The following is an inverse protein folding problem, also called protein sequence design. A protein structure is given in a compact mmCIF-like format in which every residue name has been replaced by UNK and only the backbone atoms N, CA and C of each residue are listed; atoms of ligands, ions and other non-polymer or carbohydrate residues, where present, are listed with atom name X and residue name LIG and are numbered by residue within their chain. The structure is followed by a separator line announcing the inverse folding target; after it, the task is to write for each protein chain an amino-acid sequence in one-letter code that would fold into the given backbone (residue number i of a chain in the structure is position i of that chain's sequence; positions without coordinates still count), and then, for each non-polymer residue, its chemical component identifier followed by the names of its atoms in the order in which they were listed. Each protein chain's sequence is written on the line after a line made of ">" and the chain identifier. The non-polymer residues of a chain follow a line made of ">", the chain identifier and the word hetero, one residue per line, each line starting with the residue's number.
data_IF_800829572777
#
_entry.id   IF_800829572777
#
_cell.length_a   1.000
_cell.length_b   1.000
_cell.length_c   1.000
_cell.angle_alpha   90.00
_cell.angle_beta   90.00
_cell.angle_gamma   90.00
#
_symmetry.space_group_name_H-M   'P 1'
#
loop_
_entity.id
_entity.type
_entity.pdbx_description
1 polymer ?
#
# COMPACT_ATOMS: atom_id res chain seq x y z
N UNK A 1 11.15 66.89 -34.41
CA UNK A 1 12.75 66.96 -34.12
C UNK A 1 12.94 66.99 -33.04
N UNK A 2 13.85 65.47 -32.49
CA UNK A 2 14.04 64.14 -33.17
C UNK A 2 14.19 62.58 -32.52
N UNK A 3 13.90 61.73 -33.18
CA UNK A 3 13.90 60.74 -32.40
C UNK A 3 15.44 59.78 -32.06
N UNK A 4 15.90 59.67 -31.20
CA UNK A 4 16.89 58.72 -31.04
C UNK A 4 16.17 57.31 -30.24
N UNK A 5 15.67 56.38 -30.26
CA UNK A 5 16.02 54.91 -31.16
C UNK A 5 17.23 53.98 -30.27
N UNK A 6 16.39 53.19 -30.24
CA UNK A 6 16.95 51.64 -29.93
C UNK A 6 18.30 51.80 -28.59
N UNK A 7 18.17 50.45 -27.29
CA UNK A 7 18.97 49.50 -27.89
C UNK A 7 18.12 48.68 -26.50
N UNK A 8 17.42 47.60 -27.10
CA UNK A 8 17.03 46.66 -26.34
C UNK A 8 18.55 45.03 -25.62
N UNK A 9 18.21 44.93 -24.37
CA UNK A 9 18.50 43.79 -24.00
C UNK A 9 17.86 43.50 -22.36
N UNK A 10 17.03 42.60 -22.71
CA UNK A 10 17.11 41.81 -21.48
C UNK A 10 17.64 40.82 -20.99
N UNK A 11 17.64 39.64 -19.89
CA UNK A 11 18.36 38.69 -19.53
C UNK A 11 19.45 38.73 -18.79
N UNK A 12 19.36 39.22 -17.39
CA UNK A 12 19.96 37.90 -16.35
C UNK A 12 18.92 37.84 -15.54
N UNK A 13 17.96 36.74 -16.19
CA UNK A 13 16.87 35.64 -15.47
C UNK A 13 18.25 34.54 -14.85
N UNK A 14 18.80 34.94 -13.44
CA UNK A 14 19.19 34.33 -12.60
C UNK A 14 18.79 32.36 -12.70
N UNK A 15 18.88 31.69 -13.17
CA UNK A 15 18.44 30.68 -13.57
C UNK A 15 19.60 30.04 -12.49
N UNK A 16 18.02 29.38 -10.99
CA UNK A 16 18.41 28.72 -10.59
C UNK A 16 18.36 27.58 -10.97
N UNK A 17 19.50 26.79 -11.26
CA UNK A 17 19.75 25.61 -11.76
C UNK A 17 19.70 24.88 -10.48
N UNK A 18 18.54 24.80 -9.84
CA UNK A 18 18.30 23.94 -9.07
C UNK A 18 18.24 22.65 -10.00
N UNK A 19 19.04 21.90 -9.29
CA UNK A 19 19.39 20.32 -9.86
C UNK A 19 18.46 19.63 -9.29
N UNK A 20 17.08 19.14 -10.37
CA UNK A 20 16.35 18.29 -9.29
C UNK A 20 17.35 17.23 -8.35
N UNK A 21 16.77 17.22 -7.53
CA UNK A 21 17.03 16.21 -6.53
C UNK A 21 16.38 15.17 -7.35
N UNK A 22 16.61 13.54 -7.01
CA UNK A 22 15.43 12.88 -7.75
C UNK A 22 14.50 13.15 -6.46
N UNK A 23 12.74 13.50 -6.87
CA UNK A 23 11.88 13.79 -6.22
C UNK A 23 11.58 13.21 -4.74
N UNK A 24 12.23 14.00 -3.72
CA UNK A 24 11.59 12.97 -2.78
C UNK A 24 10.30 12.29 -3.32
N UNK A 25 10.21 11.30 -3.10
CA UNK A 25 8.91 10.35 -3.58
C UNK A 25 8.15 11.24 -2.67
N UNK A 26 7.38 12.38 -2.89
CA UNK A 26 5.82 12.23 -2.54
C UNK A 26 5.55 11.06 -2.19
N UNK A 27 5.14 10.98 -0.49
CA UNK A 27 4.61 10.01 0.09
C UNK A 27 3.05 9.96 -0.79
N UNK A 28 3.83 8.59 -1.77
CA UNK A 28 2.58 8.55 -2.71
C UNK A 28 1.25 8.02 -1.83
N UNK A 29 0.19 9.26 -1.48
CA UNK A 29 -0.72 8.88 -0.36
C UNK A 29 -1.30 7.32 -1.50
N UNK A 30 -0.65 6.26 -1.12
CA UNK A 30 -1.57 5.11 -1.62
C UNK A 30 -2.39 5.35 -0.63
N UNK A 31 -3.13 6.20 -0.21
CA UNK A 31 -4.68 5.46 0.16
C UNK A 31 -5.40 4.28 -0.16
N UNK A 32 -4.43 3.14 -0.51
CA UNK A 32 -4.98 1.77 -0.88
C UNK A 32 -5.06 0.54 0.12
N UNK A 33 -4.67 1.18 1.22
CA UNK A 33 -5.77 0.67 2.63
C UNK A 33 -6.49 0.60 2.94
N UNK A 34 -7.29 1.57 2.40
CA UNK A 34 -8.78 1.80 2.60
C UNK A 34 -9.40 0.88 1.79
N UNK A 35 -9.20 0.40 0.54
CA UNK A 35 -10.07 -0.17 -0.56
C UNK A 35 -9.89 -1.75 -0.21
N UNK A 36 -9.30 -2.48 0.46
CA UNK A 36 -9.16 -3.44 0.20
C UNK A 36 -10.08 -3.84 1.58
N UNK A 37 -10.13 -2.59 3.07
CA UNK A 37 -10.91 -3.24 4.20
C UNK A 37 -12.22 -3.57 3.79
N UNK A 38 -12.58 -2.05 2.43
CA UNK A 38 -14.43 -1.87 2.11
C UNK A 38 -14.34 -3.18 1.21
N UNK A 39 -13.73 -4.25 0.49
CA UNK A 39 -14.31 -4.80 -0.24
C UNK A 39 -14.32 -6.06 0.69
N UNK A 40 -13.42 -6.55 2.27
CA UNK A 40 -13.59 -7.00 3.21
C UNK A 40 -14.70 -7.23 3.51
N UNK A 41 -15.37 -5.81 3.93
CA UNK A 41 -16.77 -5.50 4.32
C UNK A 41 -17.49 -5.96 3.59
N UNK A 42 -17.88 -5.82 2.46
CA UNK A 42 -18.89 -5.88 1.29
C UNK A 42 -19.07 -7.59 1.07
N UNK A 43 -17.81 -8.28 1.16
CA UNK A 43 -17.49 -9.53 0.78
C UNK A 43 -18.42 -10.14 2.11
N UNK A 44 -18.11 -9.77 2.95
CA UNK A 44 -18.84 -10.09 4.57
C UNK A 44 -20.27 -9.84 4.66
N UNK A 45 -20.58 -8.97 4.11
CA UNK A 45 -22.33 -8.35 3.73
C UNK A 45 -22.97 -9.29 2.93
N UNK A 46 -22.10 -9.29 1.50
CA UNK A 46 -23.13 -10.08 0.56
C UNK A 46 -22.78 -11.65 0.90
N UNK A 47 -21.67 -11.83 1.47
CA UNK A 47 -21.81 -14.00 1.81
C UNK A 47 -23.16 -14.03 3.01
N UNK A 48 -23.23 -13.29 4.03
CA UNK A 48 -24.16 -13.57 4.97
C UNK A 48 -25.72 -13.30 4.55
N UNK A 49 -25.90 -12.40 3.09
CA UNK A 49 -26.97 -12.26 2.63
C UNK A 49 -27.51 -13.39 2.08
N UNK A 50 -26.60 -13.87 1.34
CA UNK A 50 -26.90 -15.27 0.40
C UNK A 50 -26.70 -16.85 1.23
N UNK A 51 -25.96 -16.47 2.39
CA UNK A 51 -26.38 -17.41 3.26
C UNK A 51 -27.48 -17.40 3.82
N UNK A 52 -27.74 -16.44 4.71
CA UNK A 52 -29.41 -16.45 4.70
C UNK A 52 -30.29 -16.70 3.45
N UNK A 53 -30.03 -16.65 2.47
CA UNK A 53 -31.09 -16.71 1.58
C UNK A 53 -31.10 -18.86 1.45
N UNK A 54 -29.97 -18.49 1.22
CA UNK A 54 -29.77 -20.39 1.06
C UNK A 54 -30.04 -21.34 2.20
N UNK A 55 -29.95 -21.00 3.50
CA UNK A 55 -30.57 -21.73 4.63
C UNK A 55 -31.67 -21.27 4.57
N UNK A 56 -33.06 -20.26 4.17
CA UNK A 56 -34.21 -20.42 4.36
C UNK A 56 -34.84 -20.82 3.24
N UNK A 57 -34.51 -21.16 2.12
CA UNK A 57 -34.63 -22.00 1.01
C UNK A 57 -34.14 -23.53 1.53
N UNK A 58 -32.79 -23.81 1.94
CA UNK A 58 -33.33 -25.57 2.62
C UNK A 58 -33.92 -26.03 3.54
N UNK A 59 -34.34 -24.92 4.74
CA UNK A 59 -35.35 -25.44 5.77
C UNK A 59 -36.75 -25.07 5.06
N UNK A 60 -36.82 -24.50 4.29
CA UNK A 60 -38.52 -24.97 3.21
C UNK A 60 -38.31 -25.98 2.56
N UNK A 61 -37.61 -26.59 2.08
CA UNK A 61 -37.62 -27.72 1.86
C UNK A 61 -37.72 -29.51 2.52
N UNK A 62 -37.27 -29.31 3.78
CA UNK A 62 -36.62 -30.13 4.66
C UNK A 62 -37.67 -30.72 5.40
N UNK A 63 -38.58 -31.50 5.99
CA UNK A 63 -39.62 -31.93 6.55
C UNK A 63 -38.83 -31.85 8.18
N UNK A 64 -39.57 -31.64 8.95
CA UNK A 64 -39.75 -31.30 10.48
C UNK A 64 -38.50 -32.21 11.59
N UNK A 65 -38.52 -33.37 10.73
CA UNK A 65 -37.39 -34.55 11.25
C UNK A 65 -36.09 -34.41 11.07
N UNK A 66 -35.60 -33.58 9.75
CA UNK A 66 -34.92 -32.73 8.99
C UNK A 66 -33.99 -32.04 9.77
N UNK A 67 -34.72 -31.06 10.04
CA UNK A 67 -34.29 -29.63 10.00
C UNK A 67 -33.38 -29.77 10.61
N UNK A 68 -33.28 -30.20 12.26
CA UNK A 68 -31.60 -29.94 13.13
C UNK A 68 -30.42 -30.28 12.49
N UNK A 69 -30.78 -31.69 11.79
CA UNK A 69 -29.29 -32.26 11.37
C UNK A 69 -28.98 -31.14 9.75
N UNK A 70 -30.47 -30.80 9.11
CA UNK A 70 -29.57 -29.49 8.02
C UNK A 70 -28.91 -28.70 8.59
N UNK A 71 -29.82 -28.15 9.88
CA UNK A 71 -29.00 -27.28 10.44
C UNK A 71 -27.92 -27.45 11.64
N UNK A 72 -27.48 -28.36 11.93
CA UNK A 72 -25.89 -28.81 11.99
C UNK A 72 -24.74 -29.01 10.99
N UNK A 73 -25.51 -29.22 9.69
CA UNK A 73 -24.56 -29.25 8.81
C UNK A 73 -24.41 -28.03 8.33
N UNK A 74 -25.20 -26.71 8.53
CA UNK A 74 -24.77 -25.67 8.13
C UNK A 74 -24.21 -24.72 9.43
N UNK A 75 -24.03 -25.07 10.15
CA UNK A 75 -23.40 -24.51 11.59
C UNK A 75 -21.76 -24.92 11.28
N UNK A 76 -21.28 -26.26 10.68
CA UNK A 76 -20.22 -27.00 10.20
C UNK A 76 -19.58 -26.39 9.35
N UNK A 77 -20.00 -26.16 8.31
CA UNK A 77 -19.79 -25.32 6.81
C UNK A 77 -19.42 -23.95 7.32
N UNK A 78 -20.57 -23.15 8.17
CA UNK A 78 -19.81 -21.56 8.65
C UNK A 78 -18.87 -21.91 9.15
N UNK A 79 -18.59 -22.52 10.33
CA UNK A 79 -17.08 -22.78 11.09
C UNK A 79 -16.29 -22.67 9.95
N UNK A 80 -16.34 -23.78 9.49
CA UNK A 80 -15.36 -23.84 7.88
C UNK A 80 -15.07 -22.87 7.13
N UNK A 81 -15.82 -22.17 6.62
CA UNK A 81 -15.88 -20.80 5.77
C UNK A 81 -15.05 -19.43 6.58
N UNK A 82 -15.70 -19.48 7.76
CA UNK A 82 -14.98 -18.25 8.59
C UNK A 82 -13.58 -18.78 9.26
N UNK A 83 -13.16 -20.51 9.27
CA UNK A 83 -11.82 -20.74 9.47
C UNK A 83 -11.02 -20.32 8.38
N UNK A 84 -11.86 -21.05 6.93
CA UNK A 84 -10.62 -20.24 5.85
C UNK A 84 -10.75 -18.94 5.69
N UNK A 85 -11.60 -18.09 5.67
CA UNK A 85 -11.40 -17.10 5.75
C UNK A 85 -10.48 -16.16 6.41
N UNK A 86 -10.36 -16.41 7.89
CA UNK A 86 -9.47 -16.15 8.73
C UNK A 86 -8.06 -16.50 8.30
N UNK A 87 -7.47 -17.25 7.90
CA UNK A 87 -6.18 -17.86 6.96
C UNK A 87 -6.10 -17.40 6.02
N UNK A 88 -7.10 -16.48 4.81
CA UNK A 88 -6.90 -16.08 3.85
C UNK A 88 -6.58 -14.44 4.40
N UNK A 89 -7.12 -13.90 5.41
CA UNK A 89 -6.86 -12.47 5.62
C UNK A 89 -5.30 -12.52 6.42
N UNK A 90 -5.26 -13.71 7.07
CA UNK A 90 -3.65 -13.78 7.26
C UNK A 90 -2.87 -13.94 6.74
N UNK A 91 -3.03 -14.75 5.33
CA UNK A 91 -2.17 -14.73 4.32
C UNK A 91 -1.75 -13.49 3.89
N UNK A 92 -3.21 -12.75 3.60
CA UNK A 92 -3.35 -11.62 2.68
C UNK A 92 -2.26 -10.51 3.28
N UNK A 93 -2.62 -10.57 4.85
CA UNK A 93 -1.32 -9.51 6.17
C UNK A 93 -0.21 -9.98 5.79
N UNK A 94 0.20 -10.85 5.90
CA UNK A 94 1.34 -11.60 5.49
C UNK A 94 2.64 -10.63 4.14
N UNK A 95 1.45 -11.34 3.26
CA UNK A 95 1.84 -10.92 1.69
C UNK A 95 1.76 -9.17 1.35
N UNK A 96 1.36 -8.67 2.29
CA UNK A 96 1.15 -7.45 2.34
C UNK A 96 2.70 -6.69 3.08
N UNK A 97 2.85 -7.40 4.28
CA UNK A 97 3.68 -7.10 5.09
C UNK A 97 5.08 -7.42 4.16
N UNK A 98 5.44 -8.33 3.33
CA UNK A 98 6.18 -9.31 2.58
C UNK A 98 6.52 -7.95 1.45
N UNK A 99 5.75 -7.61 0.99
CA UNK A 99 5.63 -6.44 -0.25
C UNK A 99 6.49 -5.11 0.32
N UNK A 100 6.01 -4.58 1.60
CA UNK A 100 6.39 -3.64 1.87
C UNK A 100 7.95 -3.41 2.34
N UNK A 101 8.59 -4.93 3.23
CA UNK A 101 9.85 -4.99 3.15
C UNK A 101 10.45 -4.96 1.84
N UNK A 102 9.87 -5.98 0.87
CA UNK A 102 10.43 -5.93 -0.41
C UNK A 102 10.86 -4.54 -1.14
N UNK A 103 10.24 -3.70 -0.93
CA UNK A 103 9.93 -2.09 -1.19
C UNK A 103 10.88 -1.78 -0.56
N UNK A 104 11.01 -1.84 0.95
CA UNK A 104 12.00 -0.94 1.40
C UNK A 104 13.32 -1.30 1.04
N UNK A 105 13.75 -2.68 1.17
CA UNK A 105 14.92 -3.39 0.46
C UNK A 105 15.40 -2.73 -0.92
N UNK A 106 14.40 -2.52 -1.82
CA UNK A 106 14.84 -2.13 -3.16
C UNK A 106 14.91 -0.55 -2.84
N UNK A 107 14.59 0.38 -2.23
CA UNK A 107 14.40 1.68 -2.01
C UNK A 107 16.31 1.81 -1.30
N UNK A 108 16.46 0.81 -0.37
CA UNK A 108 17.81 0.97 0.34
C UNK A 108 18.73 0.74 -0.78
N UNK A 109 18.97 -0.18 -1.33
CA UNK A 109 19.74 -1.17 -2.39
C UNK A 109 20.02 -0.01 -3.37
N UNK A 110 18.71 0.68 -4.49
CA UNK A 110 18.93 2.00 -5.08
C UNK A 110 19.78 3.32 -5.01
N UNK A 111 19.57 3.32 -3.50
CA UNK A 111 20.44 4.59 -2.67
C UNK A 111 21.86 3.80 -2.70
N UNK A 112 22.57 2.38 -2.21
CA UNK A 112 23.95 2.25 -2.31
C UNK A 112 24.71 2.22 -3.84
N UNK A 113 23.43 1.87 -4.50
CA UNK A 113 24.08 2.18 -5.90
C UNK A 113 24.21 3.50 -6.74
N UNK A 114 23.65 4.75 -5.61
CA UNK A 114 24.17 5.84 -6.14
C UNK A 114 25.97 6.24 -6.25
N UNK A 115 26.03 6.89 -7.43
CA UNK A 115 27.50 7.66 -7.44
C UNK A 115 27.85 8.77 -6.89
N UNK A 116 28.81 8.43 -5.89
CA UNK A 116 29.03 9.62 -4.90
C UNK A 116 30.02 10.29 -5.13
N UNK A 117 30.87 10.40 -6.18
CA UNK A 117 32.32 10.17 -6.49
C UNK A 117 32.29 12.13 -6.24
N UNK A 118 31.03 12.16 -7.42
CA UNK A 118 30.67 14.23 -7.17
C UNK A 118 30.39 14.74 -6.40
N UNK A 119 29.86 14.18 -5.00
CA UNK A 119 29.47 15.00 -3.98
C UNK A 119 30.14 16.27 -3.06
N UNK A 120 29.52 17.18 -3.35
CA UNK A 120 30.04 18.03 -2.08
C UNK A 120 29.52 17.87 -0.80
N UNK A 121 30.62 18.54 0.31
CA UNK A 121 30.45 18.07 1.99
C UNK A 121 28.82 17.76 2.38
N UNK A 122 28.03 18.80 1.95
CA UNK A 122 26.92 19.05 2.39
C UNK A 122 25.83 17.52 1.79
N UNK A 123 26.24 17.29 0.38
CA UNK A 123 25.72 16.77 -0.33
C UNK A 123 25.41 15.14 0.16
N UNK A 124 27.17 15.17 0.76
CA UNK A 124 27.38 13.41 1.43
C UNK A 124 27.35 13.45 2.60
N UNK A 125 27.17 14.44 3.42
CA UNK A 125 26.44 14.44 4.59
C UNK A 125 24.67 14.46 4.87
N UNK A 126 24.18 14.52 3.48
CA UNK A 126 22.74 14.38 3.65
C UNK A 126 22.21 13.02 3.26
N UNK A 127 23.27 12.46 2.14
CA UNK A 127 23.04 11.18 1.67
C UNK A 127 23.34 10.03 2.98
N UNK A 128 24.58 10.39 3.87
CA UNK A 128 24.90 9.47 4.77
C UNK A 128 23.49 9.53 5.60
N UNK A 129 22.98 10.71 6.22
CA UNK A 129 21.82 10.70 7.29
C UNK A 129 20.72 9.81 6.26
N UNK A 130 20.63 9.89 4.85
CA UNK A 130 19.30 9.14 4.17
C UNK A 130 19.45 7.39 4.28
N UNK A 131 21.09 7.18 3.79
CA UNK A 131 21.44 6.05 4.40
C UNK A 131 20.92 5.56 6.51
N UNK A 132 21.45 6.53 6.80
CA UNK A 132 20.95 5.87 8.43
C UNK A 132 19.55 5.82 8.48
N UNK A 133 18.62 6.79 8.29
CA UNK A 133 17.14 6.60 8.15
C UNK A 133 16.90 5.29 7.46
N UNK A 134 17.33 4.67 6.32
CA UNK A 134 16.96 3.88 5.53
C UNK A 134 16.82 2.52 6.17
N UNK A 135 18.25 2.26 7.00
CA UNK A 135 18.83 1.40 7.24
C UNK A 135 18.18 1.46 8.83
N UNK A 136 18.03 1.96 9.57
CA UNK A 136 16.58 2.00 10.55
C UNK A 136 15.59 1.57 10.47
N UNK A 137 14.88 2.05 8.92
CA UNK A 137 13.62 1.92 8.83
C UNK A 137 13.23 -0.05 8.88
N UNK A 138 14.13 -0.12 7.74
CA UNK A 138 14.70 -1.72 7.52
C UNK A 138 14.62 -2.37 8.79
N UNK A 139 15.79 -2.40 9.55
CA UNK A 139 15.59 -2.89 10.64
C UNK A 139 14.42 -3.00 12.25
N UNK A 140 13.70 -1.83 12.19
CA UNK A 140 12.59 -1.70 12.52
C UNK A 140 11.06 -1.88 12.37
N UNK A 141 11.58 -2.00 10.75
CA UNK A 141 10.18 -3.32 10.40
C UNK A 141 10.24 -4.68 10.54
N UNK A 142 11.14 -5.04 11.51
CA UNK A 142 11.03 -6.71 11.74
C UNK A 142 10.45 -7.20 13.18
N UNK A 143 10.12 -6.12 13.74
CA UNK A 143 8.97 -6.77 14.79
C UNK A 143 7.40 -6.54 14.41
#
# INVERSE_FOLDING_TARGET
>A
MSQEDSSSAPESDVTSVGFPLPPSPSPSSGNSSDDDSLWDAMEEELEAELEAELEAELLRGASHAQRPHVAAQLEELRAKTEASMEEARRLREDTRRMREETRRMREYSDLLDVDVSGFTDAQMAAYERELDRRCEQILRGRD
#
